data_IF_211731717372
#
_entry.id   IF_211731717372
#
_cell.length_a   1.000
_cell.length_b   1.000
_cell.length_c   1.000
_cell.angle_alpha   90.00
_cell.angle_beta   90.00
_cell.angle_gamma   90.00
#
_symmetry.space_group_name_H-M   'P 1'
#
loop_
_entity.id
_entity.type
_entity.pdbx_description
1 polymer ?
#
# COMPACT_ATOMS: atom_id res chain seq x y z
N UNK A 1 -18.91 -8.34 1.89
CA UNK A 1 -18.89 -7.47 0.36
C UNK A 1 -17.81 -6.44 0.17
N UNK A 2 -17.38 -5.93 -0.77
CA UNK A 2 -15.95 -5.63 -1.20
C UNK A 2 -16.06 -3.84 -1.41
N UNK A 3 -15.55 -3.80 -0.84
CA UNK A 3 -15.52 -1.66 -1.89
C UNK A 3 -13.76 -1.55 -2.22
N UNK A 4 -13.25 -0.32 -2.58
CA UNK A 4 -12.31 -0.13 -3.32
C UNK A 4 -11.24 0.68 -1.93
N UNK A 5 -10.11 0.71 -2.19
CA UNK A 5 -9.30 1.95 -1.65
C UNK A 5 -8.39 2.87 -3.00
N UNK A 6 -8.55 3.77 -3.09
CA UNK A 6 -8.01 4.32 -4.16
C UNK A 6 -6.67 5.38 -3.47
N UNK A 7 -5.86 5.23 -4.01
CA UNK A 7 -4.66 6.12 -3.40
C UNK A 7 -3.99 6.87 -4.81
N UNK A 8 -4.15 8.00 -4.35
CA UNK A 8 -3.18 8.87 -5.36
C UNK A 8 -1.45 8.45 -5.54
N UNK A 9 -1.11 7.84 -6.54
CA UNK A 9 0.48 8.10 -6.91
C UNK A 9 1.39 8.72 -7.05
N UNK A 10 1.33 10.15 -6.26
CA UNK A 10 2.25 11.44 -6.18
C UNK A 10 3.37 11.46 -6.60
N UNK A 11 4.29 10.98 -7.79
CA UNK A 11 5.60 11.16 -7.68
C UNK A 11 5.98 9.96 -8.71
N UNK A 12 4.83 9.07 -9.38
CA UNK A 12 4.83 8.35 -9.92
C UNK A 12 5.97 7.72 -10.86
N UNK A 13 6.23 8.54 -11.91
CA UNK A 13 6.52 8.93 -12.88
C UNK A 13 8.48 8.76 -12.14
N UNK A 14 8.50 9.42 -11.05
CA UNK A 14 9.85 9.63 -10.41
C UNK A 14 10.19 7.93 -10.08
N UNK A 15 9.37 7.32 -9.30
CA UNK A 15 9.39 6.30 -8.89
C UNK A 15 9.74 5.07 -9.55
N UNK A 16 9.22 5.27 -11.02
CA UNK A 16 9.29 4.06 -11.71
C UNK A 16 10.70 4.60 -12.67
N UNK A 17 10.77 5.37 -13.01
CA UNK A 17 12.50 5.84 -13.51
C UNK A 17 13.35 5.17 -12.88
N UNK A 18 13.57 5.43 -10.96
CA UNK A 18 14.07 4.87 -10.44
C UNK A 18 14.46 3.37 -10.07
N UNK A 19 12.71 3.30 -10.25
CA UNK A 19 13.24 1.39 -10.52
C UNK A 19 13.79 0.95 -10.87
N UNK A 20 13.31 1.58 -13.00
CA UNK A 20 13.90 1.08 -14.41
C UNK A 20 15.55 1.06 -14.03
N UNK A 21 16.14 2.50 -13.84
CA UNK A 21 17.75 2.33 -13.68
C UNK A 21 18.33 1.43 -12.52
N UNK A 22 17.60 1.46 -11.20
CA UNK A 22 17.85 0.10 -10.21
C UNK A 22 18.21 -1.51 -10.85
N UNK A 23 17.03 -1.39 -12.38
CA UNK A 23 16.45 -3.07 -12.93
C UNK A 23 18.06 -2.90 -13.96
N UNK A 24 18.67 -1.65 -14.37
CA UNK A 24 19.57 -1.63 -15.35
C UNK A 24 21.22 -1.63 -14.46
N UNK A 25 21.05 -1.34 -13.24
CA UNK A 25 22.60 -1.47 -12.48
C UNK A 25 22.42 -2.78 -12.38
N UNK A 26 21.32 -3.58 -11.52
CA UNK A 26 21.20 -5.03 -11.43
C UNK A 26 21.68 -5.88 -12.45
N UNK A 27 21.61 -5.32 -13.97
CA UNK A 27 22.29 -6.22 -15.36
C UNK A 27 23.49 -5.87 -15.05
N UNK A 28 24.20 -5.08 -14.60
CA UNK A 28 25.49 -4.50 -14.82
C UNK A 28 26.09 -5.71 -13.79
N UNK A 29 25.70 -5.26 -13.04
CA UNK A 29 26.33 -5.89 -11.58
C UNK A 29 25.30 -6.65 -10.47
N UNK A 30 25.19 -7.69 -10.50
CA UNK A 30 24.02 -8.23 -10.61
C UNK A 30 23.86 -8.13 -9.20
N UNK A 31 22.50 -7.86 -7.54
CA UNK A 31 22.43 -7.94 -6.21
C UNK A 31 22.46 -6.03 -6.03
N UNK A 32 23.48 -5.15 -6.71
CA UNK A 32 23.58 -4.31 -6.52
C UNK A 32 22.44 -3.12 -6.59
N UNK A 33 21.48 -3.14 -7.72
CA UNK A 33 20.42 -2.47 -8.49
C UNK A 33 18.93 -2.73 -7.39
N UNK A 34 18.90 -4.47 -7.17
CA UNK A 34 18.16 -4.77 -5.79
C UNK A 34 18.46 -4.15 -5.05
N UNK A 35 19.20 -4.05 -4.02
CA UNK A 35 19.72 -3.53 -2.52
C UNK A 35 19.64 -2.50 -2.34
N UNK A 36 19.47 -1.73 -3.50
CA UNK A 36 19.62 0.43 -3.56
C UNK A 36 17.80 0.35 -4.54
N UNK A 37 16.60 -0.47 -5.19
CA UNK A 37 15.99 -0.25 -4.82
C UNK A 37 14.85 0.33 -4.39
N UNK A 38 14.36 1.89 -4.69
CA UNK A 38 13.60 2.37 -3.24
C UNK A 38 12.14 1.39 -3.20
N UNK A 39 11.48 0.83 -1.72
CA UNK A 39 10.29 0.33 -2.06
C UNK A 39 9.59 1.26 -2.03
N UNK A 40 7.69 0.76 -2.81
CA UNK A 40 6.95 1.83 -2.96
C UNK A 40 6.33 2.30 -2.13
N UNK A 41 6.49 3.76 -2.61
CA UNK A 41 5.74 4.55 -1.36
C UNK A 41 4.29 4.24 -1.11
N UNK A 42 3.55 3.62 -1.68
CA UNK A 42 2.13 3.66 -1.75
C UNK A 42 2.04 2.03 -1.96
N UNK A 43 1.20 1.24 -1.18
CA UNK A 43 0.71 0.07 -0.92
C UNK A 43 -0.57 -0.32 0.19
N UNK A 44 -1.48 -1.19 -0.41
CA UNK A 44 -2.31 -1.58 0.79
C UNK A 44 -1.96 -2.88 0.98
N UNK A 45 -1.93 -3.53 2.52
CA UNK A 45 -1.81 -4.57 2.65
C UNK A 45 -3.06 -5.30 3.38
N UNK A 46 -3.76 -6.84 3.59
CA UNK A 46 -4.13 -7.39 4.47
C UNK A 46 -3.64 -7.70 5.47
N UNK A 47 -4.05 -7.08 6.94
CA UNK A 47 -3.34 -7.83 8.12
C UNK A 47 -3.67 -9.49 8.21
N UNK A 48 -3.26 -10.41 8.34
CA UNK A 48 -3.18 -11.84 8.03
C UNK A 48 -3.27 -12.20 9.35
N UNK A 49 -2.64 -11.65 10.56
CA UNK A 49 -2.29 -12.28 11.74
C UNK A 49 -0.81 -11.16 12.29
N UNK A 50 -0.26 -11.53 13.40
CA UNK A 50 0.87 -11.09 13.88
C UNK A 50 2.11 -11.81 13.66
N UNK A 51 2.97 -10.80 13.59
CA UNK A 51 4.22 -11.43 13.34
C UNK A 51 5.48 -10.59 14.14
N UNK A 52 6.45 -11.98 14.53
CA UNK A 52 7.31 -11.77 15.50
C UNK A 52 8.64 -10.87 15.40
N UNK A 53 8.54 -10.57 13.97
CA UNK A 53 9.92 -9.64 12.85
C UNK A 53 9.10 -8.44 12.82
N UNK A 54 8.13 -8.36 12.42
CA UNK A 54 7.55 -6.95 11.82
C UNK A 54 5.58 -6.56 12.40
N UNK A 55 5.53 -6.77 13.29
CA UNK A 55 4.56 -6.96 13.97
C UNK A 55 3.45 -7.23 13.85
N UNK A 56 3.04 -6.99 12.20
CA UNK A 56 1.90 -8.03 11.80
C UNK A 56 2.30 -8.70 10.55
N UNK A 57 1.67 -9.32 10.08
CA UNK A 57 1.78 -10.48 9.27
C UNK A 57 0.93 -9.77 8.11
N UNK A 58 1.72 -9.62 7.14
CA UNK A 58 0.70 -8.50 5.80
C UNK A 58 0.52 -9.48 4.18
N UNK A 59 -0.46 -9.55 3.75
CA UNK A 59 -0.51 -9.71 2.16
C UNK A 59 -0.87 -8.77 1.35
N UNK A 60 0.28 -8.32 0.56
CA UNK A 60 0.03 -7.20 -0.05
C UNK A 60 -0.94 -7.14 -1.29
N UNK A 61 -1.77 -6.53 -1.63
CA UNK A 61 -2.74 -6.42 -2.56
C UNK A 61 -2.31 -5.57 -3.89
N UNK A 62 -2.43 -6.02 -4.95
CA UNK A 62 -1.78 -5.74 -6.23
C UNK A 62 -2.97 -5.01 -6.52
N UNK A 63 -2.59 -3.57 -6.74
CA UNK A 63 -3.56 -2.70 -7.53
C UNK A 63 -3.77 -2.57 -8.85
N UNK A 64 -5.06 -2.04 -9.17
CA UNK A 64 -5.27 -1.46 -10.34
C UNK A 64 -4.96 -0.28 -10.77
N UNK A 65 -4.01 -0.11 -11.59
CA UNK A 65 -3.62 1.70 -11.95
C UNK A 65 -4.19 2.04 -13.25
N UNK A 66 -4.64 3.30 -12.61
CA UNK A 66 -5.56 3.90 -13.62
C UNK A 66 -4.63 5.23 -14.16
N UNK A 67 -4.61 5.88 -15.02
CA UNK A 67 -3.76 6.81 -15.85
C UNK A 67 -4.87 8.12 -16.80
N UNK A 68 -6.18 7.73 -16.51
CA UNK A 68 -7.17 8.57 -17.26
C UNK A 68 -7.02 10.24 -16.38
N UNK A 69 -6.65 10.28 -15.42
CA UNK A 69 -6.44 11.97 -14.48
C UNK A 69 -5.19 12.10 -14.64
N UNK A 70 -4.00 11.67 -15.23
CA UNK A 70 -2.56 11.96 -15.32
C UNK A 70 -2.17 13.18 -16.01
N UNK A 71 -1.64 13.46 -15.23
CA UNK A 71 -1.21 15.04 -16.00
C UNK A 71 0.14 14.33 -16.65
N UNK A 72 0.76 15.53 -17.85
CA UNK A 72 1.46 15.63 -18.78
C UNK A 72 3.20 14.99 -17.69
N UNK A 73 3.18 15.22 -16.85
CA UNK A 73 4.34 15.24 -16.23
C UNK A 73 4.59 13.29 -15.52
N UNK A 74 3.37 12.97 -15.40
CA UNK A 74 2.94 11.77 -14.43
C UNK A 74 2.85 11.78 -13.05
N UNK A 75 3.16 12.78 -12.61
CA UNK A 75 3.46 13.26 -11.10
C UNK A 75 2.42 13.17 -10.01
N UNK A 76 1.60 13.55 -10.65
CA UNK A 76 -0.43 13.75 -10.19
C UNK A 76 -0.98 13.04 -10.98
N UNK A 77 -1.87 12.57 -10.48
CA UNK A 77 -3.30 12.19 -11.00
C UNK A 77 -3.61 10.68 -11.96
N UNK A 78 -2.01 10.13 -11.34
CA UNK A 78 -2.12 8.70 -11.19
C UNK A 78 -2.72 7.95 -9.91
N UNK A 79 -3.27 7.18 -10.46
CA UNK A 79 -4.67 6.44 -9.48
C UNK A 79 -4.42 4.90 -9.56
N UNK A 80 -4.04 4.62 -7.75
CA UNK A 80 -4.38 2.82 -7.72
C UNK A 80 -5.59 2.52 -6.91
N UNK A 81 -6.09 1.38 -7.46
CA UNK A 81 -7.43 1.09 -7.06
C UNK A 81 -7.21 -0.12 -6.36
N UNK A 82 -7.42 -0.43 -5.09
CA UNK A 82 -7.23 -2.08 -4.02
C UNK A 82 -8.19 -1.92 -3.62
N UNK A 83 -9.48 -3.36 -4.58
CA UNK A 83 -9.99 -4.46 -4.11
C UNK A 83 -9.96 -4.91 -2.89
N UNK A 84 -11.02 -4.59 -1.60
CA UNK A 84 -11.13 -5.02 -0.25
C UNK A 84 -12.26 -5.60 0.17
N UNK A 85 -12.28 -6.32 0.99
CA UNK A 85 -13.35 -7.05 2.00
C UNK A 85 -13.83 -6.71 2.72
N UNK A 86 -15.11 -6.84 3.56
CA UNK A 86 -15.57 -6.28 4.56
C UNK A 86 -15.37 -7.64 5.30
N UNK A 87 -14.91 -6.62 6.80
CA UNK A 87 -14.65 -8.03 7.56
C UNK A 87 -13.36 -8.04 7.81
N UNK A 88 -12.54 -7.83 7.10
CA UNK A 88 -10.60 -8.00 7.27
C UNK A 88 -9.94 -6.75 7.69
N UNK A 89 -9.12 -6.59 8.15
CA UNK A 89 -7.95 -5.29 8.46
C UNK A 89 -7.25 -4.72 7.43
N UNK A 90 -6.86 -3.61 7.28
CA UNK A 90 -6.08 -3.46 6.30
C UNK A 90 -4.86 -2.00 7.09
N UNK A 91 -3.49 -2.55 6.06
CA UNK A 91 -2.84 -1.56 6.72
C UNK A 91 -2.87 -0.87 5.32
N UNK A 92 -2.95 0.97 5.27
CA UNK A 92 -2.80 1.66 4.17
C UNK A 92 -0.92 2.38 4.31
N UNK A 93 -0.07 2.63 3.44
CA UNK A 93 1.14 3.59 2.82
C UNK A 93 0.21 4.25 1.69
N UNK A 94 0.39 5.62 2.10
CA UNK A 94 0.43 6.54 0.87
C UNK A 94 1.52 7.31 1.31
N UNK A 95 1.36 8.23 0.17
CA UNK A 95 2.17 9.69 0.05
C UNK A 95 0.81 10.74 0.06
N UNK A 96 1.49 11.70 0.87
CA UNK A 96 0.05 13.09 0.17
C UNK A 96 1.16 14.02 0.42
N UNK A 97 0.78 15.25 0.09
CA UNK A 97 1.03 16.25 -0.01
C UNK A 97 1.71 16.95 1.27
N UNK A 98 1.18 16.36 2.45
CA UNK A 98 1.64 16.94 3.21
C UNK A 98 2.49 15.88 4.09
N UNK A 99 2.52 14.91 3.85
CA UNK A 99 3.08 13.45 4.40
C UNK A 99 3.34 12.71 3.73
N UNK A 100 5.09 12.12 3.66
CA UNK A 100 5.31 11.89 2.36
C UNK A 100 5.52 10.06 3.37
N UNK A 101 5.20 9.72 4.22
CA UNK A 101 5.18 8.36 5.11
C UNK A 101 4.29 8.06 5.72
N UNK A 102 2.79 8.38 5.32
CA UNK A 102 1.48 8.22 6.31
C UNK A 102 1.45 6.63 6.20
N UNK A 103 1.13 5.88 6.96
CA UNK A 103 0.87 4.72 7.12
C UNK A 103 -0.44 5.02 8.32
N UNK A 104 -1.46 3.93 8.14
CA UNK A 104 -2.75 3.78 8.72
C UNK A 104 -3.79 2.66 8.96
N UNK A 105 -4.35 2.31 9.70
CA UNK A 105 -5.08 1.08 9.94
C UNK A 105 -6.52 0.96 9.38
N UNK A 106 -7.11 0.10 8.92
CA UNK A 106 -8.77 0.46 8.59
C UNK A 106 -9.26 -1.16 8.44
N UNK A 107 -10.44 -0.78 8.65
CA UNK A 107 -11.28 -1.99 8.30
C UNK A 107 -12.66 -1.40 7.53
N UNK A 108 -13.12 -2.77 7.34
CA UNK A 108 -14.33 -2.39 5.80
C UNK A 108 -15.44 -3.00 6.68
N UNK A 109 -16.24 -1.96 6.64
CA UNK A 109 -17.70 -2.06 7.45
C UNK A 109 -18.79 -3.31 6.38
N UNK A 110 -19.91 -3.88 6.78
CA UNK A 110 -20.55 -5.02 6.02
C UNK A 110 -21.49 -4.03 5.28
N UNK A 111 -21.64 -2.97 5.28
CA UNK A 111 -21.97 -2.02 4.10
C UNK A 111 -20.74 -1.08 3.44
N UNK A 112 -19.68 -1.29 3.37
CA UNK A 112 -18.79 -0.79 2.71
C UNK A 112 -17.92 0.25 3.03
N UNK A 113 -18.36 0.86 4.23
CA UNK A 113 -17.43 1.91 4.57
C UNK A 113 -16.52 1.28 5.41
N UNK A 114 -15.43 2.45 4.82
CA UNK A 114 -13.60 2.15 5.41
C UNK A 114 -13.78 3.07 7.13
N UNK A 115 -13.18 2.39 7.90
CA UNK A 115 -13.52 2.61 9.07
C UNK A 115 -12.27 2.34 9.54
N UNK A 116 -11.38 3.65 9.86
CA UNK A 116 -10.10 3.80 10.49
C UNK A 116 -9.75 3.15 11.82
N UNK A 117 -8.71 2.43 12.14
CA UNK A 117 -8.29 1.39 13.44
C UNK A 117 -7.38 2.76 13.93
N UNK A 118 -7.06 2.50 15.44
CA UNK A 118 -6.32 2.90 16.32
C UNK A 118 -5.07 1.13 16.75
N UNK A 119 -3.94 0.78 16.67
CA UNK A 119 -3.28 -0.16 16.72
C UNK A 119 -4.31 -1.26 17.95
N UNK A 120 -4.45 -0.31 18.97
CA UNK A 120 -5.44 -1.69 20.06
C UNK A 120 -6.65 -1.87 19.67
N UNK A 121 -7.59 -1.07 18.61
CA UNK A 121 -8.91 -1.64 18.41
C UNK A 121 -8.28 -2.74 17.23
N UNK A 122 -7.09 -2.64 16.56
CA UNK A 122 -6.72 -3.86 15.37
C UNK A 122 -6.04 -4.84 16.07
N UNK A 123 -5.78 -4.58 17.51
CA UNK A 123 -5.37 -5.88 18.20
C UNK A 123 -6.39 -6.68 18.81
N UNK A 124 -7.61 -6.00 19.04
CA UNK A 124 -8.84 -6.43 19.54
C UNK A 124 -9.48 -7.22 18.28
N UNK A 125 -9.52 -7.09 17.30
CA UNK A 125 -9.79 -7.45 16.26
C UNK A 125 -9.38 -8.70 15.56
N UNK A 126 -7.91 -8.78 15.74
CA UNK A 126 -7.02 -9.76 15.47
C UNK A 126 -7.28 -11.16 16.69
N UNK A 127 -7.76 -10.90 18.07
CA UNK A 127 -7.59 -11.72 19.16
C UNK A 127 -9.28 -11.89 18.93
N UNK A 128 -10.20 -11.85 18.68
CA UNK A 128 -11.40 -12.16 17.92
C UNK A 128 -11.34 -13.04 16.64
N UNK A 129 -10.93 -12.56 16.04
CA UNK A 129 -10.86 -14.06 14.85
C UNK A 129 -10.18 -15.09 14.65
N UNK A 130 -9.19 -15.13 16.61
CA UNK A 130 -8.32 -16.54 16.63
C UNK A 130 -9.16 -17.80 17.34
N UNK A 131 -10.61 -17.11 18.36
CA UNK A 131 -11.52 -17.91 18.96
C UNK A 131 -12.62 -18.58 18.13
#
# INVERSE_FOLDING_TARGET
MFTQIKLELIGWKVWQDDRLQMAIVDRIVPGIGRNFARPSPWWVAEITGRSPKYRYARSFIQPHVDYTMASDSFNRGVFAYYLVESGRMYEVKEKTPAEENLRYFLTVSEHGEKIKLTEEELNLCLDRNVS
#
